data_IF_083822594797
#
_entry.id   IF_083822594797
#
_cell.length_a   1.000
_cell.length_b   1.000
_cell.length_c   1.000
_cell.angle_alpha   90.00
_cell.angle_beta   90.00
_cell.angle_gamma   90.00
#
_symmetry.space_group_name_H-M   'P 1'
#
loop_
_entity.id
_entity.type
_entity.pdbx_description
1 polymer ?
#
# COMPACT_ATOMS: atom_id res chain seq x y z
N UNK A 1 -1.32 6.99 6.81
CA UNK A 1 -0.47 6.35 6.67
C UNK A 1 -0.49 5.57 5.22
N UNK A 2 -0.12 5.58 4.52
CA UNK A 2 -0.02 5.74 3.03
C UNK A 2 0.05 4.14 2.71
N UNK A 3 -1.04 3.11 1.92
CA UNK A 3 -0.78 1.86 1.77
C UNK A 3 -1.03 1.99 0.41
N UNK A 4 -0.01 1.18 -0.52
CA UNK A 4 0.24 1.06 -1.99
C UNK A 4 -0.59 -0.50 -2.48
N UNK A 5 -1.48 -0.58 -3.21
CA UNK A 5 -2.15 -1.45 -4.03
C UNK A 5 -1.42 -2.44 -4.62
N UNK A 6 -1.31 -3.97 -4.49
CA UNK A 6 0.19 -4.59 -4.86
C UNK A 6 -0.23 -4.79 -6.40
N UNK A 7 -1.89 -4.74 -7.08
CA UNK A 7 -1.91 -5.01 -8.51
C UNK A 7 -1.49 -3.96 -9.55
N UNK A 8 -2.65 -2.91 -8.76
CA UNK A 8 -2.52 -1.72 -9.88
C UNK A 8 -2.00 -0.33 -9.30
N UNK A 9 -0.92 -0.49 -8.18
CA UNK A 9 -0.20 0.80 -7.74
C UNK A 9 -0.36 1.94 -6.90
N UNK A 10 -1.90 1.70 -6.84
CA UNK A 10 -2.47 2.96 -6.67
C UNK A 10 -2.67 3.17 -5.09
N UNK A 11 -2.03 4.69 -4.44
CA UNK A 11 -1.74 4.90 -3.30
C UNK A 11 -3.23 5.48 -2.57
N UNK A 12 -3.09 5.09 -1.47
CA UNK A 12 -4.50 5.44 -0.96
C UNK A 12 -4.35 5.77 0.76
N UNK A 13 -4.68 6.39 0.94
CA UNK A 13 -4.53 6.17 3.15
C UNK A 13 -5.19 5.28 3.72
N UNK A 14 -5.15 5.04 4.99
CA UNK A 14 -5.64 3.89 5.46
C UNK A 14 -6.70 4.45 6.20
N UNK A 15 -7.03 5.21 6.05
CA UNK A 15 -8.65 5.67 6.24
C UNK A 15 -9.13 6.05 5.11
N UNK A 16 -9.32 6.22 3.73
CA UNK A 16 -9.54 5.97 2.70
C UNK A 16 -10.54 4.27 2.75
N UNK A 17 -9.09 3.48 2.92
CA UNK A 17 -8.89 2.33 2.69
C UNK A 17 -10.37 1.43 3.84
N UNK A 18 -10.43 2.00 5.15
CA UNK A 18 -11.60 1.46 5.78
C UNK A 18 -12.35 1.83 5.39
N UNK A 19 -12.91 3.14 4.97
CA UNK A 19 -14.42 3.42 4.28
C UNK A 19 -14.62 2.24 3.31
N UNK A 20 -13.22 1.73 2.16
CA UNK A 20 -14.29 0.96 1.22
C UNK A 20 -13.66 -0.50 1.68
N UNK A 21 -13.79 -0.67 2.92
CA UNK A 21 -13.67 -1.74 3.37
C UNK A 21 -12.46 -2.81 2.83
N UNK A 22 -11.49 -1.98 2.85
CA UNK A 22 -9.84 -2.68 2.26
C UNK A 22 -9.83 -2.98 0.80
N UNK A 23 -11.21 -2.75 0.15
CA UNK A 23 -11.30 -3.02 -1.32
C UNK A 23 -10.69 -1.71 -2.30
N UNK A 24 -9.60 -2.51 -2.90
CA UNK A 24 -8.95 -0.99 -3.82
C UNK A 24 -10.22 -0.71 -4.81
N UNK A 25 -10.12 0.44 -5.15
CA UNK A 25 -11.11 1.29 -5.73
C UNK A 25 -10.46 1.53 -7.18
N UNK A 26 -9.56 1.48 -7.22
CA UNK A 26 -8.92 1.77 -8.61
C UNK A 26 -8.69 0.29 -9.68
N UNK A 27 -8.71 -0.78 -9.04
CA UNK A 27 -8.75 -1.96 -9.50
C UNK A 27 -9.87 -2.90 -9.18
N UNK A 28 -10.95 -2.06 -10.72
CA UNK A 28 -12.49 -2.41 -10.92
C UNK A 28 -12.57 -4.19 -10.95
N UNK A 29 -11.55 -4.35 -12.03
CA UNK A 29 -11.78 -5.60 -12.49
C UNK A 29 -11.10 -7.07 -11.45
N UNK A 30 -10.18 -6.44 -10.23
CA UNK A 30 -9.78 -7.51 -9.19
C UNK A 30 -10.15 -7.47 -7.87
N UNK A 31 -10.89 -6.28 -7.73
CA UNK A 31 -11.41 -5.90 -6.28
C UNK A 31 -9.99 -6.51 -5.08
N UNK A 32 -8.60 -5.91 -6.02
CA UNK A 32 -7.73 -6.36 -4.99
C UNK A 32 -7.44 -5.73 -3.37
N UNK A 33 -7.50 -6.97 -2.50
CA UNK A 33 -7.42 -6.81 -1.04
C UNK A 33 -6.12 -6.63 -0.13
N UNK A 34 -5.16 -7.06 -1.11
CA UNK A 34 -4.05 -6.88 -0.77
C UNK A 34 -3.43 -5.37 -0.74
N UNK A 35 -2.46 -5.16 0.26
CA UNK A 35 -1.94 -3.67 0.58
C UNK A 35 -0.36 -3.61 0.81
N UNK A 36 0.40 -3.02 0.17
CA UNK A 36 1.61 -3.11 0.84
C UNK A 36 1.88 -1.61 1.65
N UNK A 37 2.39 -1.63 2.79
CA UNK A 37 2.48 -0.09 3.55
C UNK A 37 3.73 0.62 2.72
N UNK A 38 3.52 1.65 2.50
CA UNK A 38 4.78 2.62 1.91
C UNK A 38 5.56 2.83 2.66
N UNK A 39 6.77 2.41 2.53
CA UNK A 39 8.27 2.79 3.42
C UNK A 39 8.52 3.94 3.36
N UNK A 40 8.83 4.89 4.89
CA UNK A 40 9.11 6.03 5.00
C UNK A 40 10.43 6.46 4.42
N UNK A 41 10.64 7.77 3.56
CA UNK A 41 11.71 7.84 2.46
C UNK A 41 13.24 8.07 3.22
N UNK A 42 12.66 8.36 4.50
CA UNK A 42 14.17 8.52 5.47
C UNK A 42 14.48 7.08 6.55
N UNK A 43 14.12 5.88 6.04
CA UNK A 43 14.73 4.91 6.52
C UNK A 43 16.56 4.30 5.85
N UNK A 44 17.12 4.90 6.32
CA UNK A 44 18.50 4.21 5.91
C UNK A 44 18.65 3.26 6.18
N UNK A 45 18.30 1.65 5.54
CA UNK A 45 18.66 0.74 5.66
C UNK A 45 20.13 0.04 5.96
N UNK A 46 20.21 0.17 6.86
CA UNK A 46 21.46 -0.12 7.51
C UNK A 46 21.90 -1.51 7.12
N UNK A 47 23.01 -1.84 5.67
CA UNK A 47 23.24 -3.70 5.26
C UNK A 47 24.47 -3.64 5.74
N UNK A 48 24.79 -4.44 7.32
CA UNK A 48 25.78 -4.89 7.48
C UNK A 48 26.49 -5.81 6.52
N UNK A 49 26.82 -5.73 5.35
CA UNK A 49 27.69 -7.30 4.63
C UNK A 49 28.84 -7.79 5.71
N UNK A 50 28.29 -9.20 5.86
CA UNK A 50 29.37 -10.47 6.06
C UNK A 50 30.56 -10.86 5.03
#
# INVERSE_FOLDING_TARGET
>A
MTYVCIECGAEFQYEELLRSKMKCNSCSEKRSNIWIKKRPENITKVVIGR
#
